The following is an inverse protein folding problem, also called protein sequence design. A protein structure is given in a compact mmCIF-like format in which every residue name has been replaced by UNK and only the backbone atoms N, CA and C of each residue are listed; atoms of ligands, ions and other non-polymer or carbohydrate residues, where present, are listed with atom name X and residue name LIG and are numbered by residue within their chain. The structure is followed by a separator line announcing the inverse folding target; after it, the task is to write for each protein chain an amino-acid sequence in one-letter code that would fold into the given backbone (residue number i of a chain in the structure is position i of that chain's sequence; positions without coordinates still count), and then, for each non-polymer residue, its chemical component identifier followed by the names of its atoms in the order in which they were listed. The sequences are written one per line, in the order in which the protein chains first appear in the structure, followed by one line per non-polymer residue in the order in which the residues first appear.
data_IF_348433548035
#
_entry.id   IF_348433548035
#
_cell.length_a   1.000
_cell.length_b   1.000
_cell.length_c   1.000
_cell.angle_alpha   90.00
_cell.angle_beta   90.00
_cell.angle_gamma   90.00
#
_symmetry.space_group_name_H-M   'P 1'
#
loop_
_entity.id
_entity.type
_entity.pdbx_description
1 polymer ?
#
# COMPACT_ATOMS: atom_id res chain seq x y z
N UNK A 1 10.06 1.05 -17.19
CA UNK A 1 9.98 1.45 -16.36
C UNK A 1 9.64 2.91 -15.64
N UNK A 2 8.68 3.00 -14.98
CA UNK A 2 8.14 3.53 -14.81
C UNK A 2 9.00 5.06 -13.80
N UNK A 3 8.69 6.36 -13.98
CA UNK A 3 9.28 7.07 -14.09
C UNK A 3 8.91 7.13 -12.37
N UNK A 4 8.14 7.58 -12.18
CA UNK A 4 7.45 7.72 -10.78
C UNK A 4 7.75 6.88 -9.69
N UNK A 5 8.65 5.38 -10.09
CA UNK A 5 9.35 4.73 -8.85
C UNK A 5 10.89 5.43 -8.50
N UNK A 6 11.01 6.13 -9.56
CA UNK A 6 11.91 7.07 -8.69
C UNK A 6 12.13 7.89 -7.68
N UNK A 7 11.02 8.41 -7.55
CA UNK A 7 10.38 9.31 -6.76
C UNK A 7 9.74 8.66 -5.42
N UNK A 8 9.46 7.53 -5.03
CA UNK A 8 9.07 6.59 -4.12
C UNK A 8 10.25 6.72 -3.09
N UNK A 9 10.26 6.33 -1.92
CA UNK A 9 11.16 6.00 -1.02
C UNK A 9 11.02 4.30 -1.19
N UNK A 10 11.65 3.97 -0.60
CA UNK A 10 12.38 1.91 -0.43
C UNK A 10 11.12 2.12 0.13
N UNK A 11 10.34 2.29 1.42
CA UNK A 11 9.26 1.82 1.80
C UNK A 11 7.91 1.67 0.84
N UNK A 12 7.80 3.05 0.42
CA UNK A 12 6.92 3.10 -0.96
C UNK A 12 6.92 1.59 -2.02
N UNK A 13 8.05 1.32 -2.21
CA UNK A 13 8.29 0.16 -3.23
C UNK A 13 8.11 -0.56 -2.57
N UNK A 14 9.06 -0.77 -1.32
CA UNK A 14 8.11 -1.89 -0.42
C UNK A 14 6.68 -2.57 -0.75
N UNK A 15 6.25 -1.66 -0.26
CA UNK A 15 4.41 -1.60 0.23
C UNK A 15 3.96 -2.06 -1.24
N UNK A 16 4.25 -1.29 -2.64
CA UNK A 16 3.56 -1.91 -3.87
C UNK A 16 4.00 -3.00 -3.94
N UNK A 17 5.20 -3.52 -3.91
CA UNK A 17 5.65 -4.72 -4.64
C UNK A 17 4.96 -5.99 -3.64
N UNK A 18 4.50 -5.91 -2.48
CA UNK A 18 4.06 -6.67 -1.21
C UNK A 18 2.47 -6.72 -1.57
N UNK A 19 2.15 -5.73 -2.45
CA UNK A 19 0.48 -5.40 -2.76
C UNK A 19 0.73 -6.39 -4.01
N UNK A 20 2.08 -6.07 -4.95
CA UNK A 20 1.69 -7.02 -6.35
C UNK A 20 1.32 -8.71 -5.86
N UNK A 21 2.28 -8.48 -4.97
CA UNK A 21 2.26 -10.16 -4.45
C UNK A 21 1.05 -10.77 -4.25
N UNK A 22 0.48 -10.17 -2.86
CA UNK A 22 -0.41 -10.64 -1.88
C UNK A 22 -2.05 -10.20 -2.40
N UNK A 23 -2.37 -9.18 -3.41
CA UNK A 23 -3.52 -8.58 -4.05
C UNK A 23 -4.25 -7.67 -2.94
N UNK A 24 -3.76 -7.83 -1.39
CA UNK A 24 -4.73 -6.97 -0.28
C UNK A 24 -4.22 -7.06 0.72
N UNK A 25 -4.17 -6.12 1.66
CA UNK A 25 -3.83 -6.81 2.84
C UNK A 25 -3.87 -5.29 3.78
N UNK A 26 -3.84 -5.86 5.48
CA UNK A 26 -3.34 -4.42 6.20
C UNK A 26 -2.54 -4.05 6.44
N UNK A 27 -2.20 -2.43 7.07
CA UNK A 27 -0.78 -2.20 7.59
C UNK A 27 -0.14 -3.05 8.08
N UNK A 28 -0.92 -3.88 9.10
CA UNK A 28 -0.18 -4.52 9.46
C UNK A 28 0.68 -5.93 8.86
N UNK A 29 -0.40 -6.29 8.10
CA UNK A 29 0.02 -7.40 7.12
C UNK A 29 1.39 -7.19 6.84
N UNK A 30 1.44 -6.03 5.99
CA UNK A 30 2.27 -5.58 5.44
C UNK A 30 3.66 -5.56 6.46
N UNK A 31 3.53 -4.41 6.99
CA UNK A 31 4.97 -3.96 8.11
C UNK A 31 5.25 -5.46 8.41
N UNK A 32 4.68 -5.87 8.64
CA UNK A 32 5.31 -7.79 9.38
C UNK A 32 5.97 -7.87 8.33
N UNK A 33 5.71 -8.14 7.07
CA UNK A 33 5.74 -9.14 5.89
C UNK A 33 7.62 -8.02 5.78
N UNK A 34 7.17 -6.87 5.34
CA UNK A 34 7.97 -6.11 4.75
C UNK A 34 10.00 -5.67 5.72
N UNK A 35 8.83 -6.00 6.93
CA UNK A 35 10.24 -5.22 8.29
C UNK A 35 10.09 -4.38 8.76
N UNK A 36 8.84 -3.99 8.56
CA UNK A 36 9.09 -2.34 8.91
C UNK A 36 7.98 -2.49 10.56
N UNK A 37 8.70 -1.56 11.16
CA UNK A 37 8.49 -1.09 12.35
C UNK A 37 6.69 -0.18 12.09
N UNK A 38 5.56 -1.43 12.71
CA UNK A 38 4.42 -0.38 12.28
C UNK A 38 4.15 0.68 13.48
N UNK A 39 4.78 1.35 14.16
CA UNK A 39 3.99 2.46 15.56
C UNK A 39 4.82 3.79 14.64
N UNK A 40 4.21 4.49 15.64
CA UNK A 40 4.07 6.05 15.38
C UNK A 40 3.35 6.46 13.69
N UNK A 41 3.65 7.70 13.78
CA UNK A 41 3.11 8.59 12.75
C UNK A 41 3.86 7.52 11.12
N UNK A 42 5.03 7.35 11.34
CA UNK A 42 5.78 7.09 10.15
C UNK A 42 5.44 6.41 9.05
N UNK A 43 5.12 5.48 9.45
CA UNK A 43 4.70 4.66 8.53
C UNK A 43 3.51 4.47 7.81
N UNK A 44 2.49 4.98 8.47
CA UNK A 44 1.01 5.29 8.20
C UNK A 44 1.44 6.71 7.64
N UNK A 45 2.35 7.31 7.15
CA UNK A 45 2.63 8.44 6.35
C UNK A 45 2.77 8.31 4.48
N UNK A 46 3.38 6.69 4.81
CA UNK A 46 4.00 5.91 3.13
C UNK A 46 2.39 5.54 2.91
N UNK A 47 1.57 5.01 3.33
CA UNK A 47 0.33 4.72 3.22
C UNK A 47 -0.74 5.90 2.52
N UNK A 48 -0.65 7.01 3.30
CA UNK A 48 -1.12 8.15 3.22
C UNK A 48 -0.95 8.62 1.72
N UNK A 49 0.49 8.62 1.57
CA UNK A 49 0.99 9.10 0.30
C UNK A 49 0.46 8.20 -1.06
N UNK A 50 0.49 7.14 -0.54
CA UNK A 50 0.38 6.33 -1.69
C UNK A 50 -1.30 5.95 -2.44
N UNK A 51 -2.11 6.55 -0.95
CA UNK A 51 -3.93 6.86 -0.97
C UNK A 51 -3.88 8.30 -2.01
N UNK A 52 -3.23 8.80 -1.15
CA UNK A 52 -3.28 10.66 -2.54
C UNK A 52 -3.35 10.59 -3.35
N UNK A 53 -2.12 9.66 -4.01
CA UNK A 53 -1.52 9.47 -5.16
C UNK A 53 -2.16 8.68 -6.13
N UNK A 54 -3.25 8.07 -5.43
CA UNK A 54 -3.86 7.18 -6.26
C UNK A 54 -3.39 6.24 -6.29
N UNK A 55 -2.31 5.48 -5.97
CA UNK A 55 -1.62 3.98 -6.39
C UNK A 55 -2.35 2.96 -5.58
N UNK A 56 -2.91 3.04 -4.24
CA UNK A 56 -4.10 2.03 -3.11
C UNK A 56 -4.85 3.24 -3.17
N UNK A 57 -5.86 1.85 -2.55
CA UNK A 57 -7.30 2.13 -2.26
C UNK A 57 -7.63 1.04 -1.25
N UNK A 58 -8.10 1.86 -0.51
CA UNK A 58 -9.24 1.28 0.64
C UNK A 58 -10.44 0.18 0.34
N UNK A 59 -10.13 -1.22 -0.23
CA UNK A 59 -11.04 -2.02 -0.83
C UNK A 59 -12.05 -2.56 0.03
N UNK A 60 -11.59 -2.80 1.51
CA UNK A 60 -12.72 -2.67 2.77
C UNK A 60 -11.96 -2.87 3.87
N UNK A 61 -12.51 -3.57 5.07
CA UNK A 61 -12.51 -3.61 6.32
C UNK A 61 -12.42 -4.82 6.66
N UNK A 62 -11.67 -5.08 7.69
CA UNK A 62 -11.50 -6.49 8.61
C UNK A 62 -11.79 -6.49 10.33
N UNK A 63 -12.37 -6.97 11.05
CA UNK A 63 -12.51 -6.98 12.13
C UNK A 63 -13.38 -6.35 12.65
N UNK A 64 -13.74 -6.21 14.02
CA UNK A 64 -14.76 -5.80 14.51
C UNK A 64 -14.00 -4.00 14.92
N UNK A 65 -12.82 -3.59 14.64
CA UNK A 65 -12.30 -2.48 14.93
C UNK A 65 -12.21 -1.82 12.89
N UNK A 66 -13.23 -2.29 11.86
CA UNK A 66 -12.98 -2.02 11.05
C UNK A 66 -11.54 -1.41 10.30
N UNK A 67 -10.69 -2.24 10.56
CA UNK A 67 -8.96 -2.01 9.98
C UNK A 67 -9.24 -1.83 8.42
N UNK A 68 -8.55 -0.67 8.00
CA UNK A 68 -8.92 -0.73 6.43
C UNK A 68 -7.81 -2.15 5.95
N UNK A 69 -8.58 -2.61 4.59
CA UNK A 69 -7.93 -3.09 3.70
C UNK A 69 -7.28 -2.40 2.58
N UNK A 70 -6.10 -2.59 2.27
CA UNK A 70 -5.12 -2.19 1.27
C UNK A 70 -5.43 -2.27 0.10
N UNK A 71 -5.24 -2.02 -1.53
CA UNK A 71 -5.07 -2.80 -2.63
C UNK A 71 -4.44 -1.69 -3.26
N UNK A 72 -3.74 -2.51 -4.68
CA UNK A 72 -3.01 -1.65 -5.77
C UNK A 72 -4.45 -1.32 -6.41
N UNK A 73 -4.91 0.10 -7.12
CA UNK A 73 -5.49 0.73 -7.86
C UNK A 73 -5.21 0.05 -8.86
N UNK A 74 -5.79 -0.34 -10.43
CA UNK A 74 -5.93 -1.17 -10.95
C UNK A 74 -6.01 -0.52 -12.08
N UNK A 75 -4.92 0.49 -12.97
CA UNK A 75 -5.37 0.71 -14.04
C UNK A 75 -5.83 -0.03 -15.07
N UNK A 76 -6.67 -0.20 -15.70
CA UNK A 76 -6.84 -1.14 -16.31
C UNK A 76 -7.00 -0.19 -17.39
N UNK A 77 -7.25 0.26 -17.47
CA UNK A 77 -7.74 0.55 -18.54
C UNK A 77 -7.19 0.41 -19.67
N UNK A 78 -6.54 0.22 -18.94
CA UNK A 78 -5.88 -0.13 -19.94
C UNK A 78 -6.08 -1.10 -20.37
N UNK A 79 -6.12 -1.40 -20.32
CA UNK A 79 -6.84 -2.40 -20.92
C UNK A 79 -7.48 -2.39 -21.69
N UNK A 80 -7.90 -2.01 -21.89
CA UNK A 80 -8.49 -1.75 -22.32
C UNK A 80 -8.67 -1.67 -23.09
#
# INVERSE_FOLDING_TARGET
MRMIDHFRTPSQQKIIRWLEDNHMGTRADIARDIGIINSGGKYYRHFRALLEEGVIHICGYVGCKNIPVYALVRKNNESN
#
